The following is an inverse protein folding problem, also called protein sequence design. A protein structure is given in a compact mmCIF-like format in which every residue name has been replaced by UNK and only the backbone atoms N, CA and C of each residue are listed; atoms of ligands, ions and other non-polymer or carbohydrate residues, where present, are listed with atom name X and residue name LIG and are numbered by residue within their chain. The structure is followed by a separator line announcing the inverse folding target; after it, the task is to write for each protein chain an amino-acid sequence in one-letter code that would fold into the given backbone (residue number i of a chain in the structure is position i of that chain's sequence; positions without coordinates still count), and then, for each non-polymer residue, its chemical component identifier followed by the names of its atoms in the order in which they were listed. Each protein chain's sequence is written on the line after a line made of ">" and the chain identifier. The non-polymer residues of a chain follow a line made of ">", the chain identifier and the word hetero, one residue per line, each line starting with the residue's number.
data_IF_198293591753
#
_entry.id   IF_198293591753
#
_cell.length_a   1.000
_cell.length_b   1.000
_cell.length_c   1.000
_cell.angle_alpha   90.00
_cell.angle_beta   90.00
_cell.angle_gamma   90.00
#
_symmetry.space_group_name_H-M   'P 1'
#
loop_
_entity.id
_entity.type
_entity.pdbx_description
1 polymer ?
#
# COMPACT_ATOMS: atom_id res chain seq x y z
N UNK A 1 12.16 3.61 -2.57
CA UNK A 1 12.39 2.28 -2.26
C UNK A 1 11.49 1.47 -3.19
N UNK A 2 12.08 0.71 -3.86
CA UNK A 2 11.11 -0.27 -5.08
C UNK A 2 9.92 -0.42 -4.59
N UNK A 3 8.95 -0.31 -6.02
CA UNK A 3 7.55 -0.92 -5.67
C UNK A 3 7.62 -2.54 -4.70
N UNK A 4 8.24 -3.64 -5.38
CA UNK A 4 8.65 -4.66 -4.55
C UNK A 4 8.61 -4.83 -2.79
N UNK A 5 9.53 -3.93 -2.74
CA UNK A 5 9.59 -3.49 -0.97
C UNK A 5 8.42 -3.47 -0.26
N UNK A 6 7.60 -1.98 -1.08
CA UNK A 6 6.57 -1.31 -0.53
C UNK A 6 5.49 -2.44 -0.45
N UNK A 7 5.25 -3.30 -1.39
CA UNK A 7 4.63 -4.26 -1.58
C UNK A 7 4.48 -5.16 -0.21
N UNK A 8 5.52 -5.57 -0.40
CA UNK A 8 6.09 -6.90 0.87
C UNK A 8 5.52 -6.15 2.42
N UNK A 9 6.73 -4.50 2.53
CA UNK A 9 5.93 -4.32 4.15
C UNK A 9 4.52 -4.68 3.92
N UNK A 10 3.56 -3.81 3.04
CA UNK A 10 2.26 -3.76 3.00
C UNK A 10 1.65 -5.38 3.14
N UNK A 11 2.49 -6.59 2.70
CA UNK A 11 1.69 -7.49 3.29
C UNK A 11 2.36 -8.07 4.19
N UNK A 12 3.16 -7.85 4.62
CA UNK A 12 3.57 -7.63 5.94
C UNK A 12 2.29 -7.43 6.76
N UNK A 13 2.26 -6.49 6.85
CA UNK A 13 1.04 -5.69 7.77
C UNK A 13 0.04 -6.06 7.75
N UNK A 14 -0.61 -6.43 6.71
CA UNK A 14 -1.41 -7.97 6.33
C UNK A 14 -2.01 -9.16 7.20
N UNK A 15 -0.48 -9.39 7.00
CA UNK A 15 -0.57 -11.33 7.98
C UNK A 15 -0.39 -10.50 9.57
N UNK A 16 -0.29 -9.23 9.73
CA UNK A 16 0.19 -8.74 11.32
C UNK A 16 -1.26 -8.48 11.27
N UNK A 17 -1.90 -8.23 10.83
CA UNK A 17 -3.41 -7.61 11.23
C UNK A 17 -4.67 -9.07 10.98
N UNK A 18 -3.81 -9.63 10.45
CA UNK A 18 -5.01 -11.03 10.57
C UNK A 18 -4.60 -11.43 11.97
N UNK A 19 -3.36 -11.66 12.18
CA UNK A 19 -3.32 -12.46 13.75
C UNK A 19 -3.92 -11.48 14.80
N UNK A 20 -3.97 -10.29 14.48
CA UNK A 20 -4.62 -9.39 14.97
C UNK A 20 -6.45 -9.71 14.95
N UNK A 21 -6.96 -10.42 14.40
CA UNK A 21 -8.34 -10.63 14.56
C UNK A 21 -9.30 -9.17 13.69
N UNK A 22 -8.33 -8.53 12.80
CA UNK A 22 -8.71 -7.55 12.29
C UNK A 22 -9.90 -8.05 11.29
N UNK A 23 -10.86 -7.16 11.21
CA UNK A 23 -12.24 -8.47 10.16
C UNK A 23 -11.55 -7.60 8.89
N UNK A 24 -11.32 -6.70 8.49
CA UNK A 24 -11.72 -5.98 7.37
C UNK A 24 -10.06 -5.80 6.42
N UNK A 25 -9.10 -5.21 7.68
CA UNK A 25 -8.44 -4.16 7.22
C UNK A 25 -6.85 -5.52 6.83
N UNK A 26 -7.00 -6.55 6.89
CA UNK A 26 -5.65 -7.61 6.25
C UNK A 26 -5.88 -7.87 4.89
N UNK A 27 -7.59 -8.29 4.56
CA UNK A 27 -7.87 -8.19 3.01
C UNK A 27 -7.28 -7.09 2.29
N UNK A 28 -7.72 -5.72 2.85
CA UNK A 28 -7.33 -4.31 2.25
C UNK A 28 -6.11 -4.00 1.90
N UNK A 29 -4.78 -4.61 3.12
CA UNK A 29 -3.66 -4.26 2.56
C UNK A 29 -3.04 -5.11 1.81
N UNK A 30 -3.46 -6.76 1.90
CA UNK A 30 -2.90 -7.67 0.71
C UNK A 30 -3.56 -7.27 -0.61
N UNK A 31 -4.46 -6.58 -1.01
CA UNK A 31 -5.20 -6.50 -2.21
C UNK A 31 -3.63 -4.87 -2.30
N UNK A 32 -4.07 -4.21 -1.85
CA UNK A 32 -3.02 -3.20 -2.04
C UNK A 32 -1.36 -3.15 -1.92
N UNK A 33 -0.98 -4.72 -1.76
CA UNK A 33 0.37 -4.56 -1.98
C UNK A 33 0.10 -5.85 -3.49
N UNK A 34 -1.10 -5.89 -3.79
CA UNK A 34 -0.51 -6.59 -4.98
C UNK A 34 -0.55 -5.36 -6.08
N UNK A 35 -1.57 -4.55 -5.73
CA UNK A 35 -1.74 -2.99 -6.22
C UNK A 35 -0.45 -2.50 -7.41
N UNK A 36 0.15 -2.80 -5.87
CA UNK A 36 1.75 -1.34 -6.10
C UNK A 36 2.44 -2.40 -6.60
N UNK A 37 3.18 -4.00 -6.55
CA UNK A 37 3.35 -4.82 -7.19
C UNK A 37 3.19 -4.82 -8.52
N UNK A 38 1.79 -4.69 -8.80
CA UNK A 38 1.74 -4.71 -10.42
C UNK A 38 2.02 -3.40 -11.18
N UNK A 39 2.02 -2.20 -10.56
CA UNK A 39 2.21 -0.87 -11.22
C UNK A 39 3.60 -0.95 -11.71
N UNK A 40 3.39 -0.07 -13.05
CA UNK A 40 4.13 -0.20 -14.17
C UNK A 40 5.64 1.01 -13.58
N UNK A 41 5.00 2.20 -12.54
CA UNK A 41 5.78 2.79 -12.36
C UNK A 41 6.14 3.19 -10.76
N UNK A 42 7.18 3.90 -10.35
CA UNK A 42 7.46 3.74 -9.28
C UNK A 42 6.71 4.20 -8.20
N UNK A 43 6.23 3.84 -6.96
CA UNK A 43 5.35 4.81 -5.88
C UNK A 43 6.04 6.25 -5.82
N UNK A 44 7.18 6.42 -5.62
CA UNK A 44 7.79 7.36 -5.39
C UNK A 44 7.56 8.40 -6.50
N UNK A 45 7.79 7.59 -7.56
CA UNK A 45 7.23 9.06 -8.46
C UNK A 45 5.70 9.42 -8.51
N UNK A 46 4.98 8.61 -8.03
CA UNK A 46 3.73 8.97 -7.80
C UNK A 46 3.06 10.16 -6.72
N UNK A 47 4.34 9.58 -5.81
CA UNK A 47 4.00 10.34 -4.56
C UNK A 47 4.74 11.68 -4.98
N UNK A 48 5.96 11.85 -5.55
CA UNK A 48 6.32 13.43 -5.74
C UNK A 48 5.57 14.17 -6.68
N UNK A 49 4.54 13.35 -7.45
CA UNK A 49 3.85 14.14 -8.35
C UNK A 49 2.35 14.97 -7.55
N UNK A 50 1.53 13.92 -7.09
CA UNK A 50 0.48 14.60 -6.32
C UNK A 50 0.60 14.06 -4.78
N UNK A 51 1.42 13.27 -3.94
CA UNK A 51 1.33 13.11 -3.03
C UNK A 51 0.40 12.15 -2.60
N UNK A 52 -0.45 12.13 -1.61
CA UNK A 52 -1.09 11.45 -0.43
C UNK A 52 -2.41 10.92 -1.50
N UNK A 53 -3.17 12.08 -2.61
CA UNK A 53 -3.97 12.24 -3.34
C UNK A 53 -3.59 10.99 -4.45
N UNK A 54 -2.61 11.42 -5.29
CA UNK A 54 -2.50 10.40 -5.76
C UNK A 54 -2.01 8.77 -5.27
N UNK A 55 -1.49 8.50 -4.31
CA UNK A 55 -1.17 7.41 -3.97
C UNK A 55 -2.52 6.86 -3.65
N UNK A 56 -3.59 7.24 -3.48
CA UNK A 56 -5.08 7.08 -3.37
C UNK A 56 -6.07 6.32 -4.66
N UNK A 57 -5.30 6.75 -5.98
CA UNK A 57 -5.92 6.44 -7.31
C UNK A 57 -5.43 5.11 -7.39
N UNK A 58 -3.83 4.55 -6.54
CA UNK A 58 -4.02 3.13 -6.32
C UNK A 58 -5.11 2.42 -6.47
N UNK A 59 -5.40 1.13 -7.26
CA UNK A 59 -6.38 0.48 -6.67
C UNK A 59 -6.22 -0.34 -5.15
N UNK A 60 -7.44 0.04 -4.49
CA UNK A 60 -7.35 -0.46 -3.14
C UNK A 60 -6.21 0.06 -2.37
N UNK A 61 -5.95 1.14 -2.56
CA UNK A 61 -5.16 2.27 -1.58
C UNK A 61 -6.40 3.18 -0.97
N UNK A 62 -6.69 2.90 -0.24
CA UNK A 62 -7.36 4.30 0.25
C UNK A 62 -6.45 5.29 1.35
N UNK A 63 -7.50 6.18 1.88
CA UNK A 63 -5.92 7.29 2.88
C UNK A 63 -5.59 6.40 4.06
N UNK A 64 -5.57 5.37 4.32
CA UNK A 64 -4.73 4.97 5.60
C UNK A 64 -3.92 4.30 4.92
N UNK A 65 -3.99 4.12 4.19
CA UNK A 65 -2.73 3.02 3.19
C UNK A 65 -1.98 3.74 2.61
N UNK A 66 -2.13 5.05 2.01
CA UNK A 66 -1.40 5.89 1.61
C UNK A 66 -0.74 6.47 2.76
N UNK A 67 -1.42 7.01 3.97
CA UNK A 67 -0.56 7.20 4.60
C UNK A 67 0.33 6.43 5.35
N UNK A 68 0.05 4.93 5.45
CA UNK A 68 1.03 4.17 5.79
C UNK A 68 2.36 4.41 4.45
N UNK A 69 2.29 3.98 3.44
CA UNK A 69 3.57 4.39 2.52
C UNK A 69 4.11 5.28 2.43
N UNK A 70 3.38 6.44 2.85
CA UNK A 70 3.96 8.05 3.21
C UNK A 70 5.04 7.40 4.11
N UNK A 71 5.01 7.29 4.79
CA UNK A 71 5.53 6.80 5.99
C UNK A 71 6.64 5.80 6.02
N UNK A 72 7.21 5.28 4.94
CA UNK A 72 7.81 4.35 4.57
C UNK A 72 9.29 5.22 3.89
#
# INVERSE_FOLDING_TARGET
>A
MKNSEIAQVLYNISLYLEMEDEPFKPRAYEKAARSVEALTEDVSEIYKRGGIKDLMEIPSVGQGIAEKIEDM
#
